data_IF_492060456191
#
_entry.id   IF_492060456191
#
_cell.length_a   1.000
_cell.length_b   1.000
_cell.length_c   1.000
_cell.angle_alpha   90.00
_cell.angle_beta   90.00
_cell.angle_gamma   90.00
#
_symmetry.space_group_name_H-M   'P 1'
#
loop_
_entity.id
_entity.type
_entity.pdbx_description
1 polymer ?
#
# COMPACT_ATOMS: atom_id res chain seq x y z
N UNK A 1 12.84 25.17 -20.11
CA UNK A 1 13.23 24.25 -19.75
C UNK A 1 12.79 23.95 -18.19
N UNK A 2 12.83 24.97 -17.33
CA UNK A 2 11.76 25.02 -16.04
C UNK A 2 9.98 24.74 -16.34
N UNK A 3 9.91 25.68 -17.26
CA UNK A 3 8.12 25.51 -17.39
C UNK A 3 7.68 24.43 -18.21
N UNK A 4 8.31 23.29 -18.98
CA UNK A 4 8.44 21.88 -19.18
C UNK A 4 8.00 20.68 -18.36
N UNK A 5 8.55 21.25 -17.10
CA UNK A 5 8.56 20.42 -15.77
C UNK A 5 7.25 20.56 -15.22
N UNK A 6 6.64 21.88 -15.19
CA UNK A 6 5.44 22.45 -14.49
C UNK A 6 4.04 21.61 -15.34
N UNK A 7 4.42 21.53 -16.83
CA UNK A 7 3.92 20.88 -17.39
C UNK A 7 3.06 19.67 -17.60
N UNK A 8 4.19 18.63 -16.98
CA UNK A 8 4.46 17.72 -17.07
C UNK A 8 3.67 16.89 -15.56
N UNK A 9 3.72 18.03 -14.45
CA UNK A 9 3.47 17.37 -12.58
C UNK A 9 1.83 17.84 -12.88
N UNK A 10 1.50 18.68 -13.86
CA UNK A 10 0.25 18.93 -13.92
C UNK A 10 -0.69 17.87 -14.75
N UNK A 11 0.25 17.59 -15.57
CA UNK A 11 -0.65 16.58 -16.41
C UNK A 11 -0.96 15.22 -15.53
N UNK A 12 0.28 14.85 -15.03
CA UNK A 12 0.22 13.44 -13.96
C UNK A 12 -1.11 13.84 -13.20
N UNK A 13 -1.01 15.07 -12.19
CA UNK A 13 -2.08 15.21 -11.24
C UNK A 13 -3.44 15.34 -11.98
N UNK A 14 -3.74 15.58 -13.53
CA UNK A 14 -4.59 15.91 -14.09
C UNK A 14 -5.25 14.45 -14.53
N UNK A 15 -4.09 13.48 -14.64
CA UNK A 15 -5.14 12.18 -15.11
C UNK A 15 -5.14 11.49 -13.97
N UNK A 16 -4.45 11.30 -12.95
CA UNK A 16 -5.09 10.94 -11.86
C UNK A 16 -6.34 11.18 -10.51
N UNK A 17 -6.66 12.52 -10.73
CA UNK A 17 -7.49 13.31 -9.88
C UNK A 17 -8.64 13.89 -10.62
N UNK A 18 -9.19 14.25 -11.55
CA UNK A 18 -10.17 14.02 -11.96
C UNK A 18 -10.47 16.03 -12.31
N UNK A 19 -11.36 16.87 -13.26
CA UNK A 19 -11.54 17.69 -13.46
C UNK A 19 -11.50 19.19 -12.34
N UNK A 20 -11.77 18.61 -11.33
CA UNK A 20 -12.05 19.23 -10.10
C UNK A 20 -11.29 20.00 -8.83
N UNK A 21 -9.96 19.51 -9.25
CA UNK A 21 -8.94 20.04 -7.94
C UNK A 21 -7.70 20.53 -8.78
N UNK A 22 -7.69 20.88 -10.04
CA UNK A 22 -6.50 21.92 -10.77
C UNK A 22 -7.62 23.18 -11.60
N UNK A 23 -7.87 24.01 -10.80
CA UNK A 23 -7.69 25.26 -10.41
C UNK A 23 -6.85 25.86 -10.32
N UNK A 24 -6.12 27.15 -11.72
CA UNK A 24 -4.54 27.51 -11.14
C UNK A 24 -4.20 28.72 -10.19
N UNK A 25 -5.38 28.66 -9.20
CA UNK A 25 -4.78 29.46 -8.02
C UNK A 25 -5.58 27.98 -6.46
N UNK A 26 -5.45 26.91 -7.03
CA UNK A 26 -5.72 26.07 -6.10
C UNK A 26 -4.91 25.64 -4.89
N UNK A 27 -4.83 25.92 -3.45
CA UNK A 27 -4.29 25.32 -2.28
C UNK A 27 -2.94 24.67 -2.14
N UNK A 28 -3.53 23.52 -3.06
CA UNK A 28 -2.20 22.43 -3.37
C UNK A 28 -1.29 23.08 -4.36
N UNK A 29 -1.36 23.77 -5.55
CA UNK A 29 -0.82 24.61 -6.37
C UNK A 29 0.49 25.66 -5.65
N UNK A 30 -0.33 26.23 -4.80
CA UNK A 30 0.47 27.17 -3.79
C UNK A 30 1.26 26.42 -3.34
N UNK A 31 0.89 25.37 -2.15
CA UNK A 31 1.98 24.39 -1.13
C UNK A 31 2.66 24.38 -2.39
N UNK A 32 2.59 23.60 -3.55
CA UNK A 32 3.82 23.02 -4.39
C UNK A 32 4.36 23.91 -5.00
N UNK A 33 4.41 25.37 -5.32
CA UNK A 33 5.18 26.49 -5.13
C UNK A 33 5.82 26.87 -4.07
N UNK A 34 4.92 27.01 -2.54
CA UNK A 34 6.32 27.31 -1.69
C UNK A 34 7.23 26.19 -1.87
N UNK A 35 7.11 25.25 -1.95
CA UNK A 35 7.89 23.89 -1.42
C UNK A 35 9.10 24.10 -2.79
N UNK A 36 8.99 24.78 -3.88
CA UNK A 36 9.94 24.90 -5.29
C UNK A 36 10.45 26.61 -4.78
N UNK A 37 10.42 27.22 -3.95
CA UNK A 37 10.72 28.36 -3.09
C UNK A 37 12.06 28.10 -2.54
N UNK A 38 11.68 27.52 -1.82
CA UNK A 38 12.51 26.53 -0.71
C UNK A 38 13.72 26.20 -1.46
N UNK A 39 13.94 25.45 -2.29
CA UNK A 39 14.79 25.01 -3.25
C UNK A 39 15.55 25.73 -3.72
N UNK A 40 15.44 27.20 -4.20
CA UNK A 40 16.34 27.89 -4.78
C UNK A 40 17.07 28.32 -3.11
N UNK A 41 16.68 28.27 -2.23
CA UNK A 41 17.84 28.61 -0.80
C UNK A 41 18.96 27.56 -0.56
N UNK A 42 18.42 26.32 -0.93
CA UNK A 42 19.21 24.96 -0.48
C UNK A 42 20.28 24.45 -1.59
N UNK A 43 20.28 25.60 -2.84
CA UNK A 43 21.53 25.42 -3.91
C UNK A 43 22.67 26.24 -4.04
N UNK A 44 22.64 26.97 -2.87
CA UNK A 44 23.75 28.29 -3.05
C UNK A 44 24.90 27.73 -1.99
N UNK A 45 25.66 27.10 -1.69
CA UNK A 45 27.14 26.69 -1.03
C UNK A 45 27.62 25.74 -2.26
N UNK A 46 28.72 26.92 -2.81
CA UNK A 46 29.87 26.71 -2.44
C UNK A 46 30.12 28.20 -2.79
N UNK A 47 31.14 28.27 -1.79
CA UNK A 47 32.22 29.25 -1.96
C UNK A 47 32.02 30.75 -1.07
N UNK A 48 32.50 30.68 0.27
CA UNK A 48 33.01 32.85 0.75
C UNK A 48 33.29 32.51 2.03
N UNK A 49 34.42 32.97 2.31
CA UNK A 49 35.47 33.23 3.28
C UNK A 49 34.73 33.14 4.56
N UNK A 50 34.51 33.10 5.60
CA UNK A 50 34.43 33.73 7.08
C UNK A 50 34.26 35.06 7.08
N UNK A 51 32.85 35.55 7.18
CA UNK A 51 32.50 36.72 8.57
C UNK A 51 32.64 36.70 9.21
N UNK A 52 32.68 37.28 10.46
CA UNK A 52 32.52 37.68 11.99
C UNK A 52 31.19 37.21 12.59
N UNK A 53 30.99 36.61 13.40
CA UNK A 53 29.96 35.86 13.98
C UNK A 53 29.02 36.94 14.64
N UNK A 54 27.83 36.65 13.60
CA UNK A 54 26.17 36.86 13.65
C UNK A 54 25.32 35.47 14.39
N UNK A 55 24.88 35.77 15.70
CA UNK A 55 24.41 35.02 15.80
C UNK A 55 23.19 34.28 15.30
N UNK A 56 23.11 33.31 14.80
CA UNK A 56 22.04 32.81 13.90
C UNK A 56 20.82 32.56 13.99
N UNK A 57 20.18 33.94 14.00
CA UNK A 57 18.54 34.19 14.04
C UNK A 57 17.82 33.81 13.29
N UNK A 58 18.14 33.44 12.38
CA UNK A 58 17.54 32.94 11.11
C UNK A 58 16.11 32.17 11.75
N UNK A 59 14.98 32.30 11.00
CA UNK A 59 13.96 31.64 11.56
C UNK A 59 14.17 30.05 10.88
N UNK A 60 14.09 29.18 11.66
CA UNK A 60 14.02 27.80 11.83
C UNK A 60 13.43 26.82 12.65
N UNK A 61 13.22 26.17 11.90
CA UNK A 61 11.91 24.76 12.09
C UNK A 61 12.99 22.85 12.42
N UNK A 62 12.16 22.32 13.57
CA UNK A 62 12.83 21.09 13.89
C UNK A 62 11.44 20.39 13.89
N UNK A 63 11.32 19.25 13.70
CA UNK A 63 10.64 17.90 13.92
C UNK A 63 11.51 16.72 14.69
N UNK A 64 11.08 16.50 15.55
CA UNK A 64 11.29 15.39 16.54
C UNK A 64 10.42 14.22 16.41
N UNK A 65 10.00 12.60 16.06
CA UNK A 65 9.46 11.87 16.54
C UNK A 65 9.58 11.32 17.62
N UNK A 66 8.52 11.72 17.92
CA UNK A 66 7.96 11.05 19.96
C UNK A 66 7.46 9.43 19.53
N UNK A 67 7.91 8.74 20.17
CA UNK A 67 6.79 7.30 20.17
C UNK A 67 5.96 7.20 21.39
N UNK A 68 6.22 7.55 22.52
CA UNK A 68 5.45 8.18 23.87
C UNK A 68 4.53 8.41 24.28
N UNK A 69 3.87 9.22 22.92
CA UNK A 69 2.82 10.30 22.97
C UNK A 69 1.66 9.56 22.61
N UNK A 70 1.57 7.98 21.88
CA UNK A 70 0.13 7.68 21.40
C UNK A 70 0.09 6.23 21.85
N UNK A 71 -1.23 5.43 22.19
CA UNK A 71 -1.13 4.17 22.21
C UNK A 71 -1.04 3.44 20.62
N UNK A 72 -1.64 3.90 19.56
CA UNK A 72 -1.16 3.48 18.22
C UNK A 72 -1.04 4.18 17.43
N UNK A 73 0.82 5.11 17.58
CA UNK A 73 2.17 5.20 16.93
C UNK A 73 2.55 6.01 17.41
N UNK A 74 3.81 6.77 16.54
CA UNK A 74 4.56 7.85 16.65
C UNK A 74 3.77 8.94 16.92
N UNK A 75 4.75 9.86 17.34
CA UNK A 75 3.68 11.67 16.86
C UNK A 75 5.07 12.51 16.35
N UNK A 76 5.09 13.54 15.61
CA UNK A 76 5.51 14.64 14.95
C UNK A 76 5.55 15.67 16.02
N UNK A 77 6.83 16.01 16.90
CA UNK A 77 6.64 17.44 17.75
C UNK A 77 7.07 18.20 16.89
N UNK A 78 6.61 19.14 16.21
CA UNK A 78 6.57 20.36 15.80
C UNK A 78 8.03 21.52 16.26
N UNK A 79 8.89 21.78 16.19
CA UNK A 79 8.86 23.20 16.45
C UNK A 79 9.96 24.03 15.70
N UNK A 80 9.63 25.62 16.31
CA UNK A 80 10.37 26.77 15.46
C UNK A 80 11.10 27.59 16.88
N UNK A 81 12.25 28.64 15.70
CA UNK A 81 12.54 29.36 17.02
C UNK A 81 13.07 30.50 15.87
N UNK A 82 13.47 30.84 16.44
CA UNK A 82 14.74 32.66 15.34
C UNK A 82 13.56 33.61 15.35
N UNK A 83 13.97 34.68 14.22
CA UNK A 83 13.45 36.06 14.32
C UNK A 83 12.12 36.08 13.57
N UNK A 84 10.89 36.27 14.00
CA UNK A 84 10.16 36.84 13.90
C UNK A 84 9.55 38.48 12.83
N UNK A 85 9.87 38.51 11.65
CA UNK A 85 9.87 39.82 10.99
C UNK A 85 8.33 40.17 10.92
N UNK A 86 7.91 41.06 11.83
CA UNK A 86 6.71 41.67 11.47
C UNK A 86 6.57 42.81 11.08
N UNK A 87 5.61 43.78 10.54
CA UNK A 87 5.40 44.88 9.74
C UNK A 87 5.34 45.90 11.16
N UNK A 88 4.51 46.00 12.12
CA UNK A 88 4.62 46.70 13.39
C UNK A 88 4.58 46.12 14.10
N UNK A 89 4.17 46.36 15.89
CA UNK A 89 4.22 46.00 17.03
C UNK A 89 2.81 45.75 17.20
N UNK A 90 2.56 44.27 18.09
CA UNK A 90 1.76 43.92 18.35
C UNK A 90 0.41 43.13 16.87
N UNK A 91 1.27 42.70 15.77
CA UNK A 91 0.76 42.16 15.39
C UNK A 91 0.04 40.93 15.15
N UNK A 92 -0.80 40.50 14.52
CA UNK A 92 -1.33 39.03 14.60
C UNK A 92 -0.88 38.29 13.64
N UNK A 93 -0.35 37.16 13.93
CA UNK A 93 0.10 35.84 13.13
C UNK A 93 -0.53 34.70 13.63
N UNK A 94 -0.61 33.59 12.66
CA UNK A 94 -0.74 32.04 12.19
C UNK A 94 0.50 31.49 11.89
N UNK A 95 0.09 30.51 12.58
CA UNK A 95 1.63 29.64 12.54
C UNK A 95 0.75 28.15 11.38
N UNK A 96 1.22 28.08 10.00
CA UNK A 96 1.32 27.17 9.36
C UNK A 96 2.34 25.68 9.03
N UNK A 97 1.69 24.78 9.49
CA UNK A 97 2.33 23.27 9.37
C UNK A 97 1.92 23.18 8.07
N UNK A 98 3.01 22.51 6.84
CA UNK A 98 2.49 21.40 5.66
C UNK A 98 3.33 20.23 5.46
N UNK A 99 3.04 19.02 5.35
CA UNK A 99 3.93 18.04 5.16
C UNK A 99 3.86 17.78 3.73
N UNK A 100 4.93 17.30 3.15
CA UNK A 100 4.88 16.90 1.87
C UNK A 100 6.20 15.69 2.09
N UNK A 101 5.62 14.52 1.22
CA UNK A 101 6.68 13.21 0.67
C UNK A 101 7.78 13.58 -0.06
N UNK A 102 8.84 13.69 -0.06
CA UNK A 102 9.68 13.87 -0.90
C UNK A 102 10.67 12.97 -1.40
N UNK A 103 10.36 11.32 -1.12
CA UNK A 103 11.22 10.40 -0.97
C UNK A 103 11.32 10.41 -2.79
N UNK A 104 10.64 10.42 -3.48
CA UNK A 104 11.16 10.52 -5.04
C UNK A 104 11.65 11.65 -5.70
N UNK A 105 12.34 12.44 -5.22
CA UNK A 105 13.19 13.59 -5.17
C UNK A 105 11.96 14.92 -4.91
N UNK A 106 12.55 16.17 -4.74
CA UNK A 106 11.95 17.67 -4.17
C UNK A 106 11.49 17.80 -5.62
N UNK A 107 11.35 17.28 -6.73
CA UNK A 107 10.57 17.65 -8.40
C UNK A 107 9.11 17.24 -8.36
N UNK A 108 9.11 16.48 -7.43
CA UNK A 108 7.51 15.75 -7.67
C UNK A 108 7.27 15.38 -6.36
N UNK A 109 7.15 16.27 -5.05
CA UNK A 109 6.52 16.47 -4.02
C UNK A 109 5.33 15.74 -4.16
N UNK A 110 4.33 14.47 -2.79
CA UNK A 110 3.32 13.78 -2.64
C UNK A 110 2.69 14.69 -1.37
N UNK A 111 1.71 14.98 -1.97
CA UNK A 111 0.87 15.09 -0.44
C UNK A 111 0.88 14.05 0.35
N UNK A 112 1.07 14.37 1.99
CA UNK A 112 0.37 13.76 3.04
C UNK A 112 -0.71 14.09 3.23
N UNK A 113 -1.92 13.27 3.26
CA UNK A 113 -3.33 13.77 3.44
C UNK A 113 -3.64 13.23 4.99
N UNK A 114 -4.47 13.66 5.57
CA UNK A 114 -5.19 13.63 6.68
C UNK A 114 -6.47 13.45 6.81
N UNK A 115 -6.80 12.34 8.29
CA UNK A 115 -7.88 12.00 8.45
C UNK A 115 -8.82 12.91 9.02
N UNK A 116 -8.17 13.78 10.39
CA UNK A 116 -8.47 14.68 11.27
C UNK A 116 -9.22 15.75 10.11
N UNK A 117 -10.14 16.05 9.92
CA UNK A 117 -11.00 17.29 9.28
C UNK A 117 -10.34 18.92 9.77
N UNK A 118 -10.05 19.13 11.52
CA UNK A 118 -9.48 20.22 11.51
C UNK A 118 -8.11 21.06 11.11
N UNK A 119 -7.25 19.63 10.65
CA UNK A 119 -6.04 19.30 9.94
C UNK A 119 -6.13 19.42 8.42
N UNK A 120 -7.47 19.77 8.24
CA UNK A 120 -7.13 19.48 6.47
C UNK A 120 -7.37 20.96 5.73
N UNK A 121 -6.89 20.71 4.69
CA UNK A 121 -6.81 22.00 3.76
C UNK A 121 -8.29 22.61 3.27
N UNK A 122 -8.39 23.57 2.93
CA UNK A 122 -10.15 23.85 2.57
C UNK A 122 -10.30 22.96 1.43
N UNK A 123 -11.58 22.55 1.14
CA UNK A 123 -12.01 21.52 -0.06
C UNK A 123 -11.05 20.67 0.12
N UNK A 124 -10.07 20.22 0.49
CA UNK A 124 -8.93 19.02 0.31
C UNK A 124 -9.18 17.98 1.58
N UNK A 125 -8.21 16.55 1.13
CA UNK A 125 -7.76 16.33 2.09
C UNK A 125 -6.20 16.34 2.90
N UNK A 126 -5.19 17.04 1.77
CA UNK A 126 -4.13 17.97 2.33
C UNK A 126 -4.21 17.91 3.50
N UNK A 127 -3.16 17.36 4.68
CA UNK A 127 -2.47 17.70 5.70
C UNK A 127 -1.92 19.30 6.23
N UNK A 128 -2.88 20.13 6.75
CA UNK A 128 -2.77 21.53 7.28
C UNK A 128 -3.32 21.98 8.18
N UNK A 129 -1.95 21.83 9.53
CA UNK A 129 -2.06 22.90 10.56
C UNK A 129 -1.99 23.94 11.00
N UNK A 130 -2.57 24.77 11.22
CA UNK A 130 -3.11 26.29 11.31
C UNK A 130 -3.55 26.88 12.77
N UNK A 131 -2.90 27.49 12.68
CA UNK A 131 -3.08 27.87 14.69
C UNK A 131 -3.16 29.05 15.05
N UNK A 132 -3.75 30.31 15.63
CA UNK A 132 -3.92 31.57 15.92
C UNK A 132 -2.71 31.58 16.69
N UNK A 133 -1.15 32.45 16.95
CA UNK A 133 0.39 31.88 17.40
C UNK A 133 -0.28 33.66 18.33
N UNK A 134 -1.48 34.59 18.44
CA UNK A 134 -1.44 35.40 18.93
C UNK A 134 -0.29 36.69 18.39
N UNK A 135 -0.35 37.88 19.10
CA UNK A 135 0.65 38.98 18.92
C UNK A 135 1.84 39.26 19.35
N UNK A 136 2.57 39.65 18.14
CA UNK A 136 3.90 39.75 18.18
C UNK A 136 4.11 41.10 18.86
N UNK A 137 4.70 41.33 20.24
CA UNK A 137 5.12 42.97 20.76
C UNK A 137 5.64 43.17 20.01
N UNK A 138 6.99 43.21 19.69
CA UNK A 138 7.63 43.95 18.72
C UNK A 138 8.27 43.70 17.41
N UNK A 139 8.71 44.42 16.53
CA UNK A 139 9.11 44.12 15.59
C UNK A 139 10.29 43.69 15.34
N UNK A 140 11.44 43.39 16.17
CA UNK A 140 12.31 42.41 16.37
C UNK A 140 12.64 41.49 17.26
N UNK A 141 11.35 40.85 17.55
CA UNK A 141 11.35 40.03 18.19
C UNK A 141 11.21 38.11 17.83
N UNK A 142 12.18 37.77 18.79
CA UNK A 142 13.19 36.57 18.05
C UNK A 142 12.71 35.33 19.26
N UNK A 143 12.47 34.16 18.69
CA UNK A 143 12.25 33.00 19.52
C UNK A 143 13.59 32.57 19.70
N UNK A 144 14.00 32.56 21.09
CA UNK A 144 15.10 32.03 21.43
C UNK A 144 15.60 30.83 21.78
N UNK A 145 14.55 30.29 22.29
CA UNK A 145 14.36 28.95 22.62
C UNK A 145 13.40 27.81 21.75
N UNK A 146 13.88 26.54 21.40
CA UNK A 146 12.73 26.11 20.89
C UNK A 146 11.11 26.27 21.09
N UNK A 147 10.49 26.38 20.80
CA UNK A 147 8.84 26.74 21.03
C UNK A 147 8.07 25.31 19.82
N UNK A 148 7.80 24.90 20.68
CA UNK A 148 6.47 23.39 20.48
C UNK A 148 5.48 24.30 20.10
N UNK A 149 5.44 24.18 18.46
CA UNK A 149 4.25 24.80 18.08
C UNK A 149 2.49 23.39 17.66
N UNK A 150 2.96 22.19 17.47
CA UNK A 150 1.86 20.95 17.79
C UNK A 150 2.91 19.52 17.59
N UNK A 151 2.27 18.63 17.94
CA UNK A 151 2.09 17.34 18.45
C UNK A 151 1.34 16.69 17.07
N UNK A 152 1.61 16.34 16.13
CA UNK A 152 0.84 15.58 15.20
C UNK A 152 0.92 13.92 15.36
N UNK A 153 -0.14 13.24 15.33
CA UNK A 153 0.02 11.85 15.19
C UNK A 153 0.07 11.05 14.06
N UNK A 154 0.86 10.37 14.04
CA UNK A 154 1.33 9.57 12.62
C UNK A 154 -0.02 8.77 12.18
N UNK A 155 -0.77 8.13 12.93
CA UNK A 155 -2.04 7.66 12.69
C UNK A 155 -3.27 7.99 12.17
N UNK A 156 -3.33 9.78 12.09
CA UNK A 156 -3.98 10.14 11.22
C UNK A 156 -3.45 10.89 10.31
N UNK A 157 -2.64 10.60 9.81
CA UNK A 157 -2.02 10.79 8.59
C UNK A 157 -1.58 9.78 7.32
N UNK A 158 -2.04 9.96 6.35
CA UNK A 158 -1.96 8.51 5.15
C UNK A 158 -0.76 9.00 3.71
N UNK A 159 0.05 8.60 4.16
CA UNK A 159 1.01 8.81 3.02
C UNK A 159 1.09 8.29 1.64
N UNK A 160 1.77 8.65 1.00
CA UNK A 160 1.54 8.26 -0.33
C UNK A 160 2.08 6.69 -0.59
N UNK A 161 3.03 5.83 -0.54
CA UNK A 161 3.33 4.76 -0.13
C UNK A 161 3.96 4.35 1.00
N UNK A 162 3.89 2.96 0.74
CA UNK A 162 4.83 2.25 2.41
C UNK A 162 6.46 2.05 2.01
N UNK A 163 6.63 1.63 3.14
CA UNK A 163 8.41 1.64 3.40
C UNK A 163 9.02 3.01 3.80
N UNK A 164 10.29 3.35 3.88
CA UNK A 164 11.32 4.41 4.37
C UNK A 164 10.53 5.38 2.86
N UNK A 165 10.21 6.64 3.64
CA UNK A 165 9.52 7.63 3.39
C UNK A 165 10.61 9.47 3.56
N UNK A 166 11.03 10.13 3.29
CA UNK A 166 11.45 11.30 3.27
C UNK A 166 10.72 12.48 3.10
N UNK A 167 10.37 12.94 4.39
CA UNK A 167 9.21 13.69 4.22
C UNK A 167 9.98 15.21 4.66
N UNK A 168 9.26 16.44 4.10
CA UNK A 168 9.31 17.66 4.35
C UNK A 168 8.33 17.94 4.94
N UNK A 169 8.57 18.94 6.16
CA UNK A 169 7.71 19.52 7.00
C UNK A 169 8.42 20.97 6.40
N UNK A 170 7.10 22.14 6.46
CA UNK A 170 7.28 23.39 5.87
C UNK A 170 6.64 23.86 7.32
N UNK A 171 7.34 24.84 8.59
CA UNK A 171 6.62 25.98 9.13
C UNK A 171 6.68 27.44 8.17
N UNK A 172 5.46 27.93 8.24
CA UNK A 172 5.26 29.00 7.85
C UNK A 172 4.47 30.21 8.70
N UNK A 173 5.17 31.07 9.09
CA UNK A 173 4.44 32.23 10.00
C UNK A 173 3.64 33.20 8.53
N UNK A 174 2.50 33.36 9.00
CA UNK A 174 1.17 34.10 8.41
C UNK A 174 0.73 35.28 8.55
N UNK A 175 0.91 36.49 8.43
CA UNK A 175 -0.02 37.68 8.63
C UNK A 175 -1.13 37.10 8.76
N UNK A 176 -1.96 37.49 9.84
CA UNK A 176 -3.49 37.05 10.00
C UNK A 176 -4.51 38.07 8.90
N UNK A 177 -3.78 39.65 9.48
CA UNK A 177 -4.48 40.50 8.65
C UNK A 177 -4.11 40.11 6.83
N UNK A 178 -3.35 39.82 6.34
CA UNK A 178 -3.32 40.00 5.07
C UNK A 178 -2.63 38.56 4.27
N UNK A 179 -2.76 37.38 4.71
CA UNK A 179 -2.49 36.15 4.48
C UNK A 179 -0.73 35.91 3.59
N UNK A 180 0.07 37.37 4.42
CA UNK A 180 0.83 37.13 3.36
C UNK A 180 2.05 36.46 4.46
N UNK A 181 2.86 35.39 3.98
CA UNK A 181 4.31 35.11 4.73
C UNK A 181 5.07 36.20 4.87
N UNK A 182 5.67 35.82 6.63
CA UNK A 182 6.37 36.35 7.14
C UNK A 182 7.79 36.01 7.30
N UNK A 183 8.20 34.99 7.67
CA UNK A 183 9.00 33.49 7.59
C UNK A 183 8.26 32.06 6.91
N UNK A 184 9.68 32.08 7.23
CA UNK A 184 8.94 30.09 6.44
C UNK A 184 10.45 29.51 6.44
N UNK A 185 10.90 28.09 7.11
CA UNK A 185 11.51 26.81 7.03
C UNK A 185 10.88 25.89 6.91
N UNK A 186 12.57 25.45 6.18
CA UNK A 186 11.86 23.80 6.28
C UNK A 186 12.81 22.64 6.75
N UNK A 187 12.23 21.51 7.30
CA UNK A 187 13.31 20.27 7.78
C UNK A 187 12.60 19.16 7.13
N UNK A 188 14.06 18.47 7.07
CA UNK A 188 13.22 16.79 6.25
C UNK A 188 13.83 15.75 7.43
N UNK A 189 12.74 14.82 7.19
CA UNK A 189 13.04 13.91 8.64
C UNK A 189 12.55 12.12 7.39
N UNK A 190 13.90 11.23 7.75
CA UNK A 190 13.32 10.26 6.92
C UNK A 190 12.26 9.32 8.07
N UNK A 191 11.18 8.89 7.79
CA UNK A 191 10.03 8.13 8.64
C UNK A 191 9.75 6.92 7.64
N UNK A 192 9.68 5.47 8.52
CA UNK A 192 9.37 4.67 7.59
C UNK A 192 7.61 4.32 8.14
N UNK A 193 7.35 4.01 7.12
CA UNK A 193 5.66 4.36 7.14
C UNK A 193 5.41 2.45 6.96
N UNK A 194 4.72 1.99 7.98
CA UNK A 194 4.17 0.56 8.40
C UNK A 194 3.15 0.12 7.27
N UNK A 195 2.25 1.32 6.95
CA UNK A 195 0.88 1.11 6.31
C UNK A 195 1.31 1.24 4.67
N UNK A 196 0.05 1.11 4.29
CA UNK A 196 -0.36 0.42 2.48
C UNK A 196 -0.24 2.32 2.27
N UNK A 197 0.33 3.06 1.18
CA UNK A 197 0.10 4.25 1.25
C UNK A 197 -0.97 4.75 -0.36
N UNK A 198 -1.58 5.75 -0.01
CA UNK A 198 -3.01 6.26 -0.87
C UNK A 198 -2.45 5.82 -2.70
N UNK A 199 -0.67 6.32 -3.13
CA UNK A 199 -0.45 5.84 -4.10
C UNK A 199 0.06 4.64 -4.82
N UNK A 200 0.03 3.59 -3.48
CA UNK A 200 0.58 2.17 -4.36
C UNK A 200 -0.45 1.43 -4.46
N UNK A 201 -2.32 1.61 -4.05
CA UNK A 201 -3.11 0.97 -4.86
C UNK A 201 -2.94 0.45 -6.48
N UNK A 202 -2.41 1.47 -6.94
CA UNK A 202 -2.55 1.60 -8.31
C UNK A 202 -1.21 0.78 -8.98
N UNK A 203 -0.49 0.95 -8.21
CA UNK A 203 1.42 0.00 -8.47
C UNK A 203 1.14 -1.16 -8.40
N UNK A 204 0.40 -1.15 -6.98
CA UNK A 204 0.34 -2.58 -6.43
C UNK A 204 -1.00 -3.70 -7.19
N UNK A 205 -1.51 -3.15 -7.36
CA UNK A 205 -2.83 -3.43 -8.69
C UNK A 205 -1.84 -4.19 -10.03
N UNK A 206 -1.04 -3.11 -10.46
CA UNK A 206 -0.07 -4.03 -11.84
C UNK A 206 0.57 -4.85 -11.15
N UNK A 207 1.58 -4.71 -10.07
CA UNK A 207 2.56 -5.41 -10.19
C UNK A 207 1.93 -6.95 -9.66
N UNK A 208 0.86 -6.73 -8.78
CA UNK A 208 0.24 -8.03 -8.80
C UNK A 208 -0.24 -8.63 -9.92
N UNK A 209 -0.85 -7.96 -10.58
CA UNK A 209 -1.11 -8.79 -12.07
C UNK A 209 -0.28 -9.26 -12.94
N UNK A 210 1.07 -8.59 -12.67
CA UNK A 210 2.76 -9.19 -12.98
C UNK A 210 2.93 -10.59 -12.49
N UNK A 211 3.04 -10.45 -10.84
CA UNK A 211 3.28 -12.17 -10.37
C UNK A 211 2.49 -12.66 -10.55
N UNK A 212 0.74 -12.37 -10.64
CA UNK A 212 -0.56 -13.54 -10.73
C UNK A 212 -0.39 -14.07 -11.95
N UNK A 213 0.86 -13.87 -13.48
CA UNK A 213 1.10 -14.21 -14.43
C UNK A 213 2.30 -15.24 -14.58
N UNK A 214 3.16 -14.11 -14.15
CA UNK A 214 4.45 -15.06 -13.24
C UNK A 214 4.11 -16.81 -12.74
N UNK A 215 3.02 -16.63 -11.84
CA UNK A 215 2.69 -17.70 -11.05
C UNK A 215 2.09 -18.50 -12.21
N UNK A 216 1.35 -18.25 -12.56
CA UNK A 216 0.25 -19.34 -13.57
C UNK A 216 1.45 -19.96 -14.23
N UNK A 217 1.81 -19.11 -15.28
CA UNK A 217 3.69 -19.50 -15.81
C UNK A 217 4.15 -20.40 -15.55
N UNK A 218 4.42 -20.37 -13.86
CA UNK A 218 5.12 -21.08 -13.60
C UNK A 218 4.37 -22.63 -13.15
N UNK A 219 3.63 -22.53 -12.83
CA UNK A 219 2.35 -23.69 -12.44
C UNK A 219 2.41 -24.95 -13.89
N UNK A 220 2.87 -24.30 -15.38
CA UNK A 220 2.82 -24.77 -15.94
C UNK A 220 4.53 -25.09 -17.11
N UNK A 221 5.23 -24.86 -16.54
CA UNK A 221 6.07 -24.88 -17.16
C UNK A 221 7.21 -26.29 -16.81
N UNK A 222 7.19 -27.27 -17.50
CA UNK A 222 7.89 -28.65 -16.70
C UNK A 222 9.20 -28.44 -16.38
N UNK A 223 9.79 -29.17 -15.67
CA UNK A 223 11.30 -29.22 -14.44
C UNK A 223 12.31 -28.73 -15.45
N UNK A 224 12.16 -28.57 -16.66
CA UNK A 224 13.66 -28.62 -17.20
C UNK A 224 13.89 -26.92 -17.77
N UNK A 225 12.68 -26.73 -17.62
CA UNK A 225 12.76 -25.22 -17.60
C UNK A 225 13.57 -23.82 -16.45
N UNK A 226 14.13 -22.75 -17.07
CA UNK A 226 14.38 -21.92 -16.00
C UNK A 226 13.35 -21.52 -14.76
N UNK A 227 13.16 -22.19 -13.80
CA UNK A 227 12.37 -22.51 -12.93
C UNK A 227 12.27 -20.42 -12.28
N UNK A 228 10.66 -20.26 -12.26
CA UNK A 228 10.79 -18.88 -11.26
C UNK A 228 11.04 -19.29 -10.24
N UNK A 229 11.55 -18.41 -9.34
CA UNK A 229 11.44 -18.28 -7.81
C UNK A 229 9.86 -18.26 -7.37
N UNK A 230 9.30 -19.16 -6.79
CA UNK A 230 7.95 -19.09 -6.65
C UNK A 230 8.01 -18.35 -5.66
N UNK A 231 8.76 -18.37 -4.42
CA UNK A 231 8.93 -18.56 -2.78
C UNK A 231 9.01 -16.84 -3.02
N UNK A 232 10.12 -16.52 -3.73
CA UNK A 232 10.58 -15.07 -3.44
C UNK A 232 8.95 -14.48 -4.27
N UNK A 233 8.44 -14.96 -5.27
CA UNK A 233 7.06 -14.15 -5.88
C UNK A 233 5.98 -14.44 -4.71
N UNK A 234 5.48 -15.39 -4.22
CA UNK A 234 4.80 -15.36 -3.17
C UNK A 234 4.95 -14.10 -2.14
N UNK A 235 6.16 -14.16 -1.37
CA UNK A 235 6.65 -13.40 -0.44
C UNK A 235 6.36 -11.80 -1.13
N UNK A 236 6.77 -11.51 -2.37
CA UNK A 236 6.20 -9.84 -2.72
C UNK A 236 4.53 -10.11 -2.91
N UNK A 237 4.15 -10.99 -3.73
CA UNK A 237 2.69 -10.72 -3.85
C UNK A 237 2.31 -10.81 -2.53
N UNK A 238 2.48 -11.30 -1.00
CA UNK A 238 1.69 -11.54 0.30
C UNK A 238 1.91 -10.01 0.49
N UNK A 239 3.07 -9.32 -0.01
CA UNK A 239 3.27 -8.01 1.16
C UNK A 239 2.52 -6.54 0.04
N UNK A 240 2.28 -7.22 -0.95
CA UNK A 240 1.51 -6.08 -1.66
C UNK A 240 -0.25 -6.24 -1.99
N UNK A 241 -0.74 -7.42 -2.07
CA UNK A 241 -1.76 -7.91 -2.64
C UNK A 241 -2.75 -8.05 -1.46
N UNK A 242 -3.98 -7.71 -1.94
CA UNK A 242 -5.28 -7.45 -1.20
C UNK A 242 -5.84 -9.72 -1.34
N UNK A 243 -6.74 -9.29 -0.40
CA UNK A 243 -7.09 -10.90 -0.45
C UNK A 243 -8.03 -11.41 -1.82
N UNK A 244 -8.85 -10.54 -2.52
CA UNK A 244 -9.29 -10.30 -3.90
C UNK A 244 -8.29 -11.05 -4.87
N UNK A 245 -7.04 -9.92 -4.62
CA UNK A 245 -5.93 -10.03 -6.05
C UNK A 245 -5.48 -11.76 -5.06
N UNK A 246 -4.92 -12.30 -4.53
CA UNK A 246 -4.70 -13.60 -4.20
C UNK A 246 -5.52 -14.73 -4.34
N UNK A 247 -7.04 -14.26 -4.19
CA UNK A 247 -7.73 -15.51 -4.95
C UNK A 247 -7.92 -15.83 -6.35
N UNK A 248 -7.97 -14.04 -7.06
CA UNK A 248 -7.69 -14.17 -8.81
C UNK A 248 -6.30 -14.54 -9.06
N UNK A 249 -5.58 -15.17 -7.96
CA UNK A 249 -4.16 -15.43 -8.69
C UNK A 249 -4.33 -17.09 -8.31
N UNK A 250 -4.72 -17.49 -7.62
CA UNK A 250 -5.02 -19.28 -7.55
C UNK A 250 -5.69 -19.07 -8.18
N UNK A 251 -7.13 -18.81 -8.22
CA UNK A 251 -8.13 -19.06 -9.85
C UNK A 251 -7.08 -19.20 -11.39
N UNK A 252 -6.46 -18.31 -11.39
CA UNK A 252 -5.57 -18.08 -12.44
C UNK A 252 -5.05 -19.74 -12.86
N UNK A 253 -3.74 -19.71 -11.44
CA UNK A 253 -3.25 -20.76 -11.88
C UNK A 253 -3.74 -22.01 -11.85
N UNK A 254 -5.45 -22.13 -11.51
CA UNK A 254 -6.03 -23.27 -11.74
C UNK A 254 -6.70 -23.41 -13.21
N UNK A 255 -6.78 -22.21 -13.47
CA UNK A 255 -7.86 -22.24 -15.11
C UNK A 255 -6.33 -22.01 -16.17
N UNK A 256 -4.96 -22.23 -15.92
CA UNK A 256 -3.98 -22.18 -16.78
C UNK A 256 -3.95 -23.94 -16.65
N UNK A 257 -4.12 -24.45 -15.72
CA UNK A 257 -3.79 -25.91 -15.20
C UNK A 257 -4.98 -27.02 -16.12
N UNK A 258 -6.14 -26.31 -16.05
CA UNK A 258 -7.27 -26.50 -16.45
C UNK A 258 -7.17 -26.70 -18.07
N UNK A 259 -6.78 -25.55 -18.54
CA UNK A 259 -6.60 -25.09 -20.13
C UNK A 259 -5.45 -26.13 -20.98
N UNK A 260 -4.52 -26.61 -19.86
CA UNK A 260 -3.44 -27.26 -20.57
C UNK A 260 -3.98 -28.76 -20.83
N UNK A 261 -5.39 -29.77 -20.23
CA UNK A 261 -6.04 -30.32 -20.69
C UNK A 261 -5.24 -31.77 -19.64
N UNK A 262 -4.28 -31.32 -19.23
CA UNK A 262 -3.63 -32.22 -18.08
C UNK A 262 -3.61 -31.90 -16.92
N UNK A 263 -4.38 -32.34 -15.66
CA UNK A 263 -3.71 -31.96 -14.37
C UNK A 263 -2.70 -33.08 -13.40
N UNK A 264 -1.67 -32.83 -13.72
CA UNK A 264 -0.37 -33.47 -13.28
C UNK A 264 0.15 -33.32 -11.83
N UNK A 265 0.05 -34.10 -10.86
CA UNK A 265 0.20 -34.43 -9.39
C UNK A 265 1.61 -32.92 -9.35
N UNK A 266 2.76 -32.93 -10.34
CA UNK A 266 3.23 -31.52 -9.49
C UNK A 266 3.17 -30.26 -9.83
N UNK A 267 1.83 -30.07 -11.12
CA UNK A 267 1.38 -29.11 -10.74
C UNK A 267 0.28 -28.72 -9.68
N UNK A 268 -0.60 -29.56 -9.04
CA UNK A 268 -1.32 -29.30 -7.82
C UNK A 268 -0.68 -29.42 -6.64
N UNK A 269 0.69 -30.33 -6.82
CA UNK A 269 1.66 -30.11 -5.57
C UNK A 269 2.28 -28.40 -5.47
N UNK A 270 2.58 -27.65 -6.72
CA UNK A 270 2.70 -26.54 -6.96
C UNK A 270 1.54 -25.68 -6.47
N UNK A 271 0.28 -25.80 -6.61
CA UNK A 271 -0.36 -24.85 -6.56
C UNK A 271 -0.46 -24.64 -4.93
N UNK A 272 -0.06 -26.03 -4.62
CA UNK A 272 -0.68 -26.08 -2.90
C UNK A 272 0.47 -25.35 -2.29
N UNK A 273 1.73 -25.14 -2.88
CA UNK A 273 2.70 -24.74 -2.77
C UNK A 273 2.86 -23.04 -2.13
N UNK A 274 1.89 -22.64 -3.32
CA UNK A 274 1.49 -21.03 -3.86
C UNK A 274 0.30 -20.72 -2.55
N UNK A 275 -0.73 -22.04 -2.42
CA UNK A 275 -1.80 -21.38 -1.88
C UNK A 275 -1.40 -21.04 -0.41
N UNK A 276 -0.25 -22.20 -0.09
CA UNK A 276 -0.09 -22.47 1.60
C UNK A 276 1.13 -20.75 1.50
N UNK A 277 1.90 -20.39 0.94
CA UNK A 277 2.82 -19.30 0.89
C UNK A 277 1.82 -17.72 1.02
N UNK A 278 1.05 -17.97 0.13
CA UNK A 278 0.01 -16.72 0.15
C UNK A 278 -1.28 -17.16 1.24
N UNK A 279 -1.67 -17.83 2.21
CA UNK A 279 -2.56 -18.41 2.87
C UNK A 279 -3.65 -17.94 2.53
N UNK A 280 -4.16 -19.09 1.76
CA UNK A 280 -5.34 -19.50 1.25
C UNK A 280 -5.78 -20.40 2.11
N UNK A 281 -7.43 -20.30 2.78
CA UNK A 281 -8.20 -21.07 2.82
C UNK A 281 -8.46 -22.33 2.48
N UNK A 282 -7.86 -23.31 3.12
CA UNK A 282 -7.56 -24.70 2.33
C UNK A 282 -9.21 -25.14 1.28
N UNK A 283 -10.75 -25.15 2.46
CA UNK A 283 -11.76 -25.45 1.80
C UNK A 283 -11.73 -24.09 0.66
N UNK A 284 -11.64 -23.04 0.47
CA UNK A 284 -11.37 -21.90 -0.18
C UNK A 284 -10.66 -22.54 -1.80
N UNK A 285 -9.53 -22.97 -1.77
CA UNK A 285 -9.03 -24.03 -2.64
C UNK A 285 -9.39 -24.86 -2.98
N UNK A 286 -10.36 -25.38 -1.78
CA UNK A 286 -10.81 -26.86 -2.59
C UNK A 286 -12.35 -26.37 -3.92
N UNK A 287 -12.69 -25.58 -3.10
CA UNK A 287 -13.89 -25.19 -3.59
C UNK A 287 -13.88 -24.40 -4.92
N UNK A 288 -13.00 -23.89 -5.34
CA UNK A 288 -11.90 -23.27 -6.45
C UNK A 288 -11.96 -24.54 -7.03
N UNK A 289 -10.73 -25.53 -6.68
CA UNK A 289 -10.53 -26.42 -7.41
C UNK A 289 -11.27 -27.37 -8.00
N UNK A 290 -11.99 -27.03 -7.19
CA UNK A 290 -13.84 -28.51 -7.70
C UNK A 290 -14.55 -27.98 -8.94
N UNK A 291 -14.32 -26.17 -8.88
CA UNK A 291 -15.21 -25.53 -9.81
C UNK A 291 -14.70 -25.51 -11.11
N UNK A 292 -13.41 -25.30 -10.88
CA UNK A 292 -12.38 -25.23 -12.83
C UNK A 292 -11.74 -26.01 -12.91
N UNK A 293 -11.48 -27.04 -12.29
CA UNK A 293 -10.31 -28.19 -12.55
C UNK A 293 -11.56 -29.36 -13.94
N UNK A 294 -10.73 -29.49 -14.48
CA UNK A 294 -11.80 -30.90 -15.31
C UNK A 294 -11.82 -31.97 -14.60
N UNK A 295 -13.16 -32.40 -14.76
CA UNK A 295 -13.78 -33.61 -14.13
C UNK A 295 -13.76 -34.99 -14.88
N UNK A 296 -13.48 -34.77 -15.85
CA UNK A 296 -14.24 -35.23 -17.46
C UNK A 296 -12.92 -35.84 -18.16
N UNK A 297 -11.42 -35.60 -17.46
CA UNK A 297 -10.15 -35.68 -18.11
C UNK A 297 -10.00 -37.69 -18.33
N UNK A 298 -9.56 -37.79 -19.42
CA UNK A 298 -9.26 -39.31 -19.35
C UNK A 298 -7.66 -40.04 -18.69
N UNK A 299 -6.77 -39.18 -18.52
CA UNK A 299 -5.57 -39.46 -17.87
C UNK A 299 -5.34 -38.59 -16.51
N UNK A 300 -4.64 -39.44 -15.64
CA UNK A 300 -3.93 -38.96 -14.40
C UNK A 300 -4.45 -37.65 -13.84
N UNK A 301 -5.22 -37.53 -13.05
CA UNK A 301 -6.17 -36.71 -11.87
C UNK A 301 -5.31 -37.30 -10.54
N UNK A 302 -5.04 -35.80 -10.15
CA UNK A 302 -4.82 -36.05 -8.66
C UNK A 302 -6.16 -35.95 -7.65
N UNK A 303 -6.72 -36.87 -7.20
CA UNK A 303 -7.57 -37.11 -6.76
C UNK A 303 -7.38 -36.64 -5.39
N UNK A 304 -6.05 -37.06 -4.56
CA UNK A 304 -5.98 -36.56 -3.63
C UNK A 304 -6.13 -34.86 -3.33
N UNK A 305 -5.81 -33.39 -4.43
CA UNK A 305 -5.88 -32.61 -4.45
C UNK A 305 -7.06 -32.36 -4.14
N UNK A 306 -8.19 -32.64 -5.54
CA UNK A 306 -9.24 -32.49 -5.68
C UNK A 306 -10.39 -32.14 -4.56
N UNK A 307 -10.09 -33.65 -3.78
CA UNK A 307 -10.64 -33.81 -2.29
C UNK A 307 -10.03 -32.97 -1.02
N UNK A 308 -8.90 -32.81 -1.29
CA UNK A 308 -8.14 -32.39 0.07
C UNK A 308 -7.65 -33.12 0.88
N UNK A 309 -7.80 -34.18 -0.02
CA UNK A 309 -6.90 -35.46 1.20
C UNK A 309 -5.29 -34.95 1.15
N UNK A 310 -4.97 -35.38 2.37
CA UNK A 310 -3.55 -34.58 2.46
C UNK A 310 -2.54 -35.86 3.14
N UNK A 311 -1.54 -35.66 3.09
CA UNK A 311 -0.66 -36.82 3.81
C UNK A 311 -0.39 -37.30 5.14
N UNK A 312 -0.62 -36.07 5.73
CA UNK A 312 -1.21 -36.13 7.47
C UNK A 312 -2.05 -36.84 7.40
N UNK A 313 -3.12 -37.13 7.00
CA UNK A 313 -4.35 -37.85 7.43
C UNK A 313 -4.10 -38.99 7.20
N UNK A 314 -4.59 -39.34 8.73
CA UNK A 314 -4.75 -41.22 8.71
C UNK A 314 -5.75 -41.80 8.00
N UNK A 315 -5.77 -43.20 7.45
CA UNK A 315 -6.94 -43.56 6.54
C UNK A 315 -8.36 -43.35 7.24
N UNK A 316 -8.53 -43.22 8.68
CA UNK A 316 -9.85 -42.89 9.19
C UNK A 316 -10.27 -41.90 8.81
N UNK A 317 -9.45 -40.79 8.50
CA UNK A 317 -9.53 -39.64 8.51
C UNK A 317 -9.92 -38.82 6.68
N UNK A 318 -9.44 -39.22 6.09
CA UNK A 318 -9.39 -39.62 4.74
C UNK A 318 -11.05 -40.47 4.13
N UNK A 319 -11.18 -41.62 5.05
CA UNK A 319 -12.69 -41.95 4.25
C UNK A 319 -13.55 -41.05 5.80
N UNK A 320 -13.69 -40.25 6.44
CA UNK A 320 -14.67 -39.15 6.69
C UNK A 320 -14.60 -38.11 6.10
N UNK A 321 -13.29 -37.69 5.36
CA UNK A 321 -13.45 -36.86 3.96
C UNK A 321 -14.32 -36.98 3.03
N UNK A 322 -14.29 -38.44 2.25
CA UNK A 322 -14.30 -38.90 1.65
C UNK A 322 -16.00 -38.87 1.45
N UNK A 323 -16.64 -39.38 3.04
CA UNK A 323 -18.16 -39.19 3.07
C UNK A 323 -18.11 -38.55 3.02
N UNK A 324 -17.82 -37.47 3.80
CA UNK A 324 -18.54 -35.87 3.31
C UNK A 324 -18.53 -34.86 2.18
N UNK A 325 -17.70 -35.15 1.35
CA UNK A 325 -17.80 -35.05 -0.27
C UNK A 325 -19.04 -35.51 -0.71
N UNK A 326 -18.87 -37.09 -0.67
CA UNK A 326 -19.73 -37.61 -1.16
C UNK A 326 -21.36 -37.12 -0.70
N UNK A 327 -21.74 -36.85 0.87
CA UNK A 327 -22.83 -36.33 1.55
C UNK A 327 -22.98 -35.00 0.58
N UNK A 328 -22.57 -34.36 0.51
CA UNK A 328 -22.50 -32.92 -0.69
C UNK A 328 -22.66 -32.98 -1.95
N UNK A 329 -22.21 -33.82 -2.33
CA UNK A 329 -22.07 -33.83 -4.09
C UNK A 329 -23.41 -34.87 -4.03
N UNK A 330 -24.10 -35.69 -3.62
CA UNK A 330 -25.30 -36.66 -3.57
C UNK A 330 -26.08 -35.57 -3.18
N UNK A 331 -26.43 -34.91 -2.11
CA UNK A 331 -27.02 -33.54 -2.40
C UNK A 331 -27.43 -32.85 -3.54
N UNK A 332 -27.12 -33.05 -4.11
CA UNK A 332 -26.90 -31.92 -5.53
C UNK A 332 -27.29 -32.93 -6.86
N UNK A 333 -27.54 -34.42 -6.55
CA UNK A 333 -27.87 -35.70 -7.59
C UNK A 333 -29.19 -34.59 -8.39
N UNK A 334 -29.95 -34.48 -7.76
CA UNK A 334 -31.26 -33.69 -8.20
C UNK A 334 -31.43 -32.57 -8.01
N UNK A 335 -30.74 -31.95 -8.80
CA UNK A 335 -30.55 -30.25 -8.36
C UNK A 335 -31.57 -30.08 -9.81
N UNK A 336 -32.19 -28.81 -9.80
CA UNK A 336 -32.85 -28.76 -11.71
C UNK A 336 -31.97 -27.76 -12.02
N UNK A 337 -30.53 -27.57 -11.85
CA UNK A 337 -30.18 -27.33 -12.85
C UNK A 337 -28.85 -28.37 -13.61
N UNK A 338 -29.15 -28.39 -15.06
CA UNK A 338 -28.48 -29.71 -15.79
C UNK A 338 -27.31 -29.74 -15.07
N UNK A 339 -26.08 -28.70 -15.49
CA UNK A 339 -25.02 -28.41 -14.95
C UNK A 339 -24.37 -28.97 -13.93
N UNK A 340 -25.18 -28.36 -12.98
CA UNK A 340 -25.00 -28.45 -11.01
C UNK A 340 -25.06 -30.35 -11.10
N UNK A 341 -26.15 -31.03 -11.77
CA UNK A 341 -26.41 -32.37 -11.68
C UNK A 341 -25.19 -33.36 -12.38
N UNK A 342 -24.94 -32.61 -14.02
CA UNK A 342 -23.79 -33.56 -14.08
C UNK A 342 -22.56 -33.22 -13.94
N UNK A 343 -22.22 -31.96 -12.50
CA UNK A 343 -21.32 -31.72 -12.09
C UNK A 343 -21.20 -33.16 -10.98
N UNK A 344 -22.32 -33.14 -10.25
CA UNK A 344 -22.76 -34.11 -9.26
C UNK A 344 -22.05 -35.22 -9.70
N UNK A 345 -22.76 -35.87 -10.88
CA UNK A 345 -22.39 -37.59 -11.03
C UNK A 345 -20.86 -38.11 -11.44
N UNK A 346 -20.62 -36.58 -12.04
CA UNK A 346 -18.83 -36.80 -12.01
C UNK A 346 -18.34 -37.06 -10.89
N UNK A 347 -18.49 -36.22 -9.81
CA UNK A 347 -18.34 -35.94 -8.84
C UNK A 347 -18.09 -37.02 -7.68
N UNK A 348 -19.43 -37.74 -7.96
CA UNK A 348 -19.81 -39.00 -7.40
C UNK A 348 -19.09 -40.32 -7.89
N UNK A 349 -18.70 -40.27 -9.23
CA UNK A 349 -17.71 -41.47 -9.92
C UNK A 349 -15.94 -41.11 -9.29
N UNK A 350 -15.77 -39.88 -9.43
CA UNK A 350 -14.34 -39.79 -8.96
C UNK A 350 -14.33 -40.19 -7.33
N UNK A 351 -15.38 -39.87 -6.41
CA UNK A 351 -15.24 -40.60 -5.17
C UNK A 351 -15.49 -42.21 -4.94
N UNK A 352 -15.98 -42.24 -5.81
CA UNK A 352 -16.15 -43.72 -5.72
C UNK A 352 -14.65 -45.08 -6.65
N UNK A 353 -13.53 -44.03 -7.22
CA UNK A 353 -12.12 -44.24 -7.79
C UNK A 353 -11.38 -43.94 -6.56
N UNK A 354 -11.59 -42.26 -6.11
CA UNK A 354 -10.99 -42.45 -4.51
C UNK A 354 -11.24 -43.51 -3.67
N UNK A 355 -12.09 -43.93 -3.19
CA UNK A 355 -12.46 -44.88 -1.85
C UNK A 355 -11.96 -45.80 -2.55
N UNK A 356 -11.80 -46.59 -3.89
CA UNK A 356 -11.58 -48.06 -4.35
C UNK A 356 -9.59 -47.91 -4.13
N UNK A 357 -8.91 -46.74 -4.36
CA UNK A 357 -7.98 -46.77 -3.97
C UNK A 357 -7.25 -46.69 -2.71
N UNK A 358 -8.00 -46.28 -2.03
CA UNK A 358 -7.64 -46.34 -0.55
C UNK A 358 -8.00 -47.35 0.05
N UNK A 359 -8.77 -48.47 -0.19
CA UNK A 359 -8.90 -50.09 -0.05
C UNK A 359 -7.73 -50.80 -0.29
N UNK A 360 -7.42 -50.85 -1.67
CA UNK A 360 -6.15 -51.59 -1.86
C UNK A 360 -4.88 -50.80 -0.92
N UNK A 361 -4.52 -49.44 -0.94
CA UNK A 361 -3.17 -48.64 -0.25
C UNK A 361 -3.33 -49.49 1.18
N UNK A 362 -4.46 -49.55 1.95
CA UNK A 362 -5.21 -50.16 3.35
C UNK A 362 -4.77 -51.90 3.11
N UNK A 363 -4.36 -52.82 2.03
CA UNK A 363 -5.05 -54.21 1.73
C UNK A 363 -3.49 -54.56 1.63
N UNK A 364 -2.41 -53.71 1.49
CA UNK A 364 -0.89 -53.81 1.35
C UNK A 364 -0.37 -53.43 3.15
#
# INVERSE_FOLDING_TARGET
>A
MAECILISTILFAWLMFGRTILKPNSPVINFLRTLGRHRKTALGLDNCTPLPHRPDTAFACKVQLDFESSDTGGAFAVMIRGAVPVPAAMHEIDVQILIADVTDGGNSPQPVLCTAKQWQLDESRVFCYRACSGKIPSTDFVISDWLGVTTIPTDVLEFPAKGDRTLQFVATLISRGTSNELASASVRLDYQNDKLGYADAGKNAERTQILTRQLAAAVCTDRNDRQPDIDAICSEMASIATIVEIYDAIELCLKTVAEAGTTRRHQTELISRIADALAVDEKRLRALSQKILPHDAPEERDLEFIFGITADMTPQEERNRLRDEYQKWNARVNHPDDDVQAQADQMLALIAEATDSLLQKTSQ
#
